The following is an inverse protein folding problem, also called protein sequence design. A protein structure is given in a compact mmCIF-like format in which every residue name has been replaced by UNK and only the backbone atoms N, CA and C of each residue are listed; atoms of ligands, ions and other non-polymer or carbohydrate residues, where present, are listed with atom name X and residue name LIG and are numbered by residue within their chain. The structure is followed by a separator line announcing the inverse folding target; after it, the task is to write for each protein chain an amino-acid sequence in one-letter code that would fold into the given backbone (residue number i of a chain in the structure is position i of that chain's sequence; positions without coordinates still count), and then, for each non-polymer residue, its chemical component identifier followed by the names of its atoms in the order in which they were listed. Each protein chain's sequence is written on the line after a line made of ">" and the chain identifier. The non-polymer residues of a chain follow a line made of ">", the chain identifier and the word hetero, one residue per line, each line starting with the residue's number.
data_IF_091674723397
#
_entry.id   IF_091674723397
#
_cell.length_a   1.000
_cell.length_b   1.000
_cell.length_c   1.000
_cell.angle_alpha   90.00
_cell.angle_beta   90.00
_cell.angle_gamma   90.00
#
_symmetry.space_group_name_H-M   'P 1'
#
loop_
_entity.id
_entity.type
_entity.pdbx_description
1 polymer ?
#
# COMPACT_ATOMS: atom_id res chain seq x y z
N UNK A 1 -17.89 18.66 -20.28
CA UNK A 1 -19.19 19.47 -20.64
C UNK A 1 -20.16 18.99 -21.76
N UNK A 2 -19.71 18.27 -23.04
CA UNK A 2 -20.18 17.82 -24.21
C UNK A 2 -21.20 16.64 -23.60
N UNK A 3 -20.43 15.29 -22.48
CA UNK A 3 -21.02 14.20 -21.97
C UNK A 3 -21.89 14.62 -20.91
N UNK A 4 -22.58 16.17 -20.55
CA UNK A 4 -23.53 16.30 -19.40
C UNK A 4 -24.45 17.38 -20.62
N UNK A 5 -24.33 17.58 -21.35
CA UNK A 5 -25.28 18.62 -22.37
C UNK A 5 -24.47 19.01 -23.72
N UNK A 6 -24.90 18.51 -24.89
CA UNK A 6 -24.96 18.22 -26.17
C UNK A 6 -24.99 20.25 -26.59
N UNK A 7 -26.03 20.33 -26.45
CA UNK A 7 -26.59 21.27 -26.43
C UNK A 7 -26.16 22.49 -26.23
N UNK A 8 -25.66 22.51 -24.88
CA UNK A 8 -24.43 23.89 -24.03
C UNK A 8 -22.97 23.72 -24.68
N UNK A 9 -22.59 22.60 -25.01
CA UNK A 9 -21.37 22.50 -25.77
C UNK A 9 -21.50 23.16 -27.15
N UNK A 10 -22.41 23.20 -27.94
CA UNK A 10 -22.76 23.82 -29.31
C UNK A 10 -22.73 25.12 -28.80
N UNK A 11 -23.51 25.59 -28.49
CA UNK A 11 -23.39 26.79 -27.51
C UNK A 11 -22.04 27.79 -28.00
N UNK A 12 -21.36 27.19 -26.75
CA UNK A 12 -20.19 27.61 -26.13
C UNK A 12 -18.49 27.29 -27.26
N UNK A 13 -19.11 26.63 -28.73
CA UNK A 13 -18.06 26.59 -29.71
C UNK A 13 -18.74 27.50 -30.98
N UNK A 14 -19.40 28.27 -30.49
CA UNK A 14 -19.51 29.24 -31.63
C UNK A 14 -19.08 30.59 -30.83
N UNK A 15 -18.41 30.22 -28.60
CA UNK A 15 -18.05 31.75 -28.32
C UNK A 15 -16.57 31.40 -28.04
N UNK A 16 -16.08 29.97 -28.48
CA UNK A 16 -14.51 29.51 -27.98
C UNK A 16 -14.07 28.43 -28.93
N UNK A 17 -12.90 28.67 -28.76
CA UNK A 17 -12.02 27.58 -29.70
C UNK A 17 -11.94 25.95 -29.04
N UNK A 18 -13.30 25.57 -29.82
CA UNK A 18 -13.72 24.45 -29.09
C UNK A 18 -13.66 23.05 -30.16
N UNK A 19 -12.91 21.67 -29.86
CA UNK A 19 -12.60 20.90 -30.54
C UNK A 19 -14.29 20.29 -31.16
N UNK A 20 -14.03 20.25 -32.92
CA UNK A 20 -15.43 19.46 -33.15
C UNK A 20 -15.80 17.77 -32.29
N UNK A 21 -17.34 17.93 -32.35
CA UNK A 21 -17.66 17.20 -31.37
C UNK A 21 -16.94 15.42 -32.42
N UNK A 22 -17.02 15.25 -33.35
CA UNK A 22 -15.86 13.94 -33.91
C UNK A 22 -14.60 13.78 -33.67
N UNK A 23 -14.06 15.16 -33.40
CA UNK A 23 -12.53 14.66 -32.91
C UNK A 23 -12.74 14.55 -31.45
N UNK A 24 -13.92 14.72 -30.60
CA UNK A 24 -13.90 14.57 -29.17
C UNK A 24 -14.44 12.78 -29.18
N UNK A 25 -15.67 12.20 -30.38
CA UNK A 25 -15.72 11.06 -30.38
C UNK A 25 -14.44 10.15 -30.83
N UNK A 26 -13.60 10.99 -31.69
CA UNK A 26 -12.49 9.87 -31.53
C UNK A 26 -11.02 9.58 -30.93
N UNK A 27 -11.09 10.60 -29.98
CA UNK A 27 -10.51 10.91 -28.50
C UNK A 27 -10.87 9.90 -27.62
N UNK A 28 -12.06 9.86 -27.62
CA UNK A 28 -13.18 8.55 -26.34
C UNK A 28 -13.29 7.46 -27.08
N UNK A 29 -13.35 7.01 -28.51
CA UNK A 29 -13.33 5.78 -28.90
C UNK A 29 -11.96 5.00 -28.72
N UNK A 30 -10.66 5.58 -28.68
CA UNK A 30 -9.71 4.76 -27.82
C UNK A 30 -10.13 4.35 -26.52
N UNK A 31 -10.46 5.11 -25.62
CA UNK A 31 -10.81 4.70 -24.07
C UNK A 31 -11.51 4.05 -24.12
N UNK A 32 -11.41 2.31 -23.60
CA UNK A 32 -12.22 1.00 -23.84
C UNK A 32 -13.00 1.45 -22.36
N UNK A 33 -14.28 1.86 -23.02
CA UNK A 33 -15.27 2.15 -22.15
C UNK A 33 -16.37 0.62 -21.86
N UNK A 34 -15.08 -0.42 -22.16
CA UNK A 34 -16.54 -1.62 -21.68
C UNK A 34 -17.50 -1.55 -20.55
N UNK A 35 -18.36 -2.31 -20.12
CA UNK A 35 -18.82 -2.21 -18.69
C UNK A 35 -18.40 -2.96 -17.65
N UNK A 36 -18.01 -1.91 -17.14
CA UNK A 36 -16.66 -2.33 -15.83
C UNK A 36 -16.14 -0.82 -15.65
N UNK A 37 -15.14 -1.25 -14.32
CA UNK A 37 -13.84 -0.34 -14.28
C UNK A 37 -13.18 -0.26 -15.59
N UNK A 38 -12.30 0.46 -15.68
CA UNK A 38 -11.08 0.83 -16.77
C UNK A 38 -10.06 -0.55 -16.64
N UNK A 39 -9.53 -1.24 -16.85
CA UNK A 39 -8.51 -1.75 -16.97
C UNK A 39 -7.55 -1.16 -16.11
N UNK A 40 -7.03 0.01 -16.41
CA UNK A 40 -6.00 1.21 -16.23
C UNK A 40 -6.40 1.84 -14.59
N UNK A 41 -7.94 2.06 -14.22
CA UNK A 41 -8.03 2.22 -12.76
C UNK A 41 -8.24 0.71 -12.23
N UNK A 42 -8.28 0.09 -12.55
CA UNK A 42 -8.51 -1.37 -11.95
C UNK A 42 -6.69 -1.90 -11.00
N UNK A 43 -5.47 -1.50 -12.60
CA UNK A 43 -4.29 -1.75 -12.00
C UNK A 43 -3.46 -0.32 -11.21
N UNK A 44 -4.27 1.05 -11.36
CA UNK A 44 -4.09 1.75 -10.57
C UNK A 44 -4.35 1.53 -9.21
N UNK A 45 -5.67 1.37 -8.96
CA UNK A 45 -6.40 0.89 -7.99
C UNK A 45 -5.48 -0.61 -7.09
N UNK A 46 -5.26 -1.32 -8.01
CA UNK A 46 -4.26 -2.49 -7.50
C UNK A 46 -2.61 -2.05 -7.20
N UNK A 47 -2.00 -1.39 -7.38
CA UNK A 47 -0.75 -0.83 -7.00
C UNK A 47 -0.68 0.33 -6.17
N UNK A 48 -2.11 0.49 -5.48
CA UNK A 48 -2.58 1.85 -4.63
C UNK A 48 -2.98 1.34 -3.19
N UNK A 49 -3.93 0.29 -3.03
CA UNK A 49 -4.14 -1.11 -2.33
C UNK A 49 -3.11 -1.44 -1.44
N UNK A 50 -2.14 -1.99 -2.31
CA UNK A 50 -0.54 -2.00 -1.74
C UNK A 50 0.11 -1.00 -0.65
N UNK A 51 -0.52 0.32 -0.35
CA UNK A 51 -0.10 1.12 0.19
C UNK A 51 -1.33 1.50 1.09
N UNK A 52 -2.78 0.56 1.71
CA UNK A 52 -3.06 0.69 2.49
C UNK A 52 -2.34 0.35 3.85
N UNK A 53 -1.85 0.71 4.62
CA UNK A 53 -0.85 -0.20 5.51
C UNK A 53 -1.38 -0.56 6.88
N UNK A 54 -2.27 -1.66 6.97
CA UNK A 54 -2.39 -2.22 8.08
C UNK A 54 -1.54 -2.57 9.14
N UNK A 55 -0.15 -2.62 8.77
CA UNK A 55 0.88 -2.80 9.15
C UNK A 55 1.48 -1.71 9.91
N UNK A 56 1.46 -0.63 10.07
CA UNK A 56 1.90 0.10 10.67
C UNK A 56 0.82 0.49 11.79
N UNK A 57 -0.38 -0.25 11.98
CA UNK A 57 -1.23 0.03 12.80
C UNK A 57 -0.95 -1.08 14.13
N UNK A 58 -0.86 -1.86 13.63
CA UNK A 58 -0.30 -3.37 14.38
C UNK A 58 1.20 -2.83 15.14
N UNK A 59 2.01 -2.13 14.65
CA UNK A 59 3.65 -2.07 15.04
C UNK A 59 3.04 -1.40 15.71
N UNK A 60 2.49 0.11 16.25
CA UNK A 60 1.88 0.46 17.16
C UNK A 60 1.28 0.14 18.86
N UNK A 61 0.50 -1.16 17.94
CA UNK A 61 -0.57 -1.82 18.88
C UNK A 61 0.34 -2.49 19.86
N UNK A 62 1.64 -2.79 19.75
CA UNK A 62 3.08 -3.69 19.93
C UNK A 62 4.08 -3.41 20.40
N UNK A 63 4.31 -1.93 20.15
CA UNK A 63 5.44 -1.04 20.17
C UNK A 63 4.95 -0.71 21.77
N UNK A 64 5.89 -1.22 23.21
CA UNK A 64 6.05 -0.21 24.56
C UNK A 64 6.53 0.90 24.20
N UNK A 65 8.24 1.19 23.84
CA UNK A 65 8.43 2.73 23.91
C UNK A 65 8.18 3.66 23.07
N UNK A 66 7.61 4.87 22.99
CA UNK A 66 7.24 6.18 22.50
C UNK A 66 8.21 6.61 21.90
N UNK A 67 10.04 6.51 21.69
CA UNK A 67 10.71 7.04 21.16
C UNK A 67 10.57 6.15 19.62
N UNK A 68 10.72 4.25 19.91
CA UNK A 68 10.08 3.64 19.11
C UNK A 68 8.81 3.96 17.98
N UNK A 69 8.07 4.23 18.35
CA UNK A 69 7.03 4.63 17.95
C UNK A 69 7.09 5.74 16.50
N UNK A 70 7.54 6.70 17.48
CA UNK A 70 8.19 8.02 16.49
C UNK A 70 8.70 7.50 15.14
N UNK A 71 9.88 6.63 15.53
CA UNK A 71 10.77 6.13 14.24
C UNK A 71 9.87 5.46 13.56
N UNK A 72 9.21 4.65 13.99
CA UNK A 72 8.16 3.56 12.95
C UNK A 72 7.36 4.25 12.12
N UNK A 73 6.59 5.26 12.84
CA UNK A 73 5.19 5.87 12.11
C UNK A 73 5.37 7.50 11.88
N UNK A 74 4.88 8.09 11.19
CA UNK A 74 4.88 9.50 10.75
C UNK A 74 3.71 10.21 11.10
N UNK A 75 3.43 10.70 12.00
CA UNK A 75 2.56 11.52 12.35
C UNK A 75 1.91 12.24 11.83
N UNK A 76 3.09 13.27 11.32
CA UNK A 76 2.43 14.86 10.75
C UNK A 76 2.38 14.42 9.52
N UNK A 77 2.88 13.63 8.76
CA UNK A 77 2.47 13.19 6.87
C UNK A 77 1.32 12.90 6.69
N UNK A 78 0.55 14.20 5.70
CA UNK A 78 -0.57 14.10 5.49
C UNK A 78 -0.94 12.75 4.68
N UNK A 79 -2.06 12.48 4.70
CA UNK A 79 -2.88 11.10 4.69
C UNK A 79 -2.92 10.82 3.07
N UNK A 80 -2.36 10.12 2.70
CA UNK A 80 -3.05 10.14 1.20
C UNK A 80 -4.53 9.56 1.20
N UNK A 81 -4.76 9.66 -0.23
CA UNK A 81 -6.19 9.77 -0.59
C UNK A 81 -7.27 8.54 0.10
N UNK A 82 -6.59 7.39 -0.65
CA UNK A 82 -7.18 6.22 -0.02
C UNK A 82 -7.22 6.04 1.43
N UNK A 83 -5.93 5.93 2.10
CA UNK A 83 -5.79 6.11 3.54
C UNK A 83 -7.10 6.96 4.57
N UNK A 84 -6.63 8.29 3.90
CA UNK A 84 -8.42 9.21 3.59
C UNK A 84 -9.42 8.59 3.64
N UNK A 85 -9.68 7.87 2.81
CA UNK A 85 -11.02 7.39 2.49
C UNK A 85 -11.25 6.15 3.58
N UNK A 86 -10.16 5.43 3.05
CA UNK A 86 -10.44 4.07 4.69
C UNK A 86 -10.45 4.82 5.95
N UNK A 87 -10.22 5.18 6.56
CA UNK A 87 -9.71 6.01 7.58
C UNK A 87 -11.71 6.45 8.47
N UNK A 88 -11.80 5.17 9.26
CA UNK A 88 -13.43 5.70 9.86
C UNK A 88 -12.72 6.50 11.70
N UNK A 89 -12.09 7.47 10.98
CA UNK A 89 -11.96 8.26 12.21
C UNK A 89 -10.31 8.36 13.20
N UNK A 90 -9.84 8.71 12.01
CA UNK A 90 -8.15 8.82 12.64
C UNK A 90 -6.84 8.00 12.86
N UNK A 91 -7.40 6.51 12.62
CA UNK A 91 -6.60 5.04 13.19
C UNK A 91 -5.91 4.76 12.18
N UNK A 92 -5.65 5.30 11.15
CA UNK A 92 -4.79 4.66 10.43
C UNK A 92 -3.40 5.74 9.90
N UNK A 93 -2.66 5.02 10.52
CA UNK A 93 -0.92 5.74 11.02
C UNK A 93 -0.47 5.33 9.29
N UNK A 94 0.51 6.75 8.93
CA UNK A 94 0.90 6.78 7.89
C UNK A 94 2.66 5.73 7.94
N UNK A 95 2.83 5.23 7.83
CA UNK A 95 4.42 4.61 8.05
C UNK A 95 5.30 5.78 7.71
N UNK A 96 6.49 5.68 8.61
CA UNK A 96 7.57 6.17 8.53
C UNK A 96 8.45 5.28 7.15
N UNK A 97 9.17 6.31 6.87
CA UNK A 97 10.36 6.16 5.88
C UNK A 97 11.01 5.06 6.11
N UNK A 98 11.60 4.82 7.42
CA UNK A 98 12.32 3.66 8.12
C UNK A 98 11.05 2.62 7.89
N UNK A 99 10.27 2.42 7.58
CA UNK A 99 9.00 1.32 8.09
C UNK A 99 9.38 0.96 6.49
N UNK A 100 8.78 1.98 5.44
CA UNK A 100 8.58 1.69 4.50
C UNK A 100 9.92 1.19 3.95
N UNK A 101 11.23 1.81 4.05
CA UNK A 101 12.17 1.03 3.80
C UNK A 101 12.17 -0.38 3.50
N UNK A 102 12.40 -0.77 4.89
CA UNK A 102 12.42 -2.39 5.39
C UNK A 102 11.38 -3.10 4.49
N UNK A 103 10.17 -2.73 4.43
CA UNK A 103 9.17 -3.55 3.95
C UNK A 103 9.23 -3.39 1.90
N UNK A 104 9.89 -2.56 1.99
CA UNK A 104 10.37 -2.92 0.36
C UNK A 104 11.35 -3.68 0.06
N UNK A 105 11.95 -3.54 0.88
CA UNK A 105 13.41 -4.81 1.22
C UNK A 105 12.93 -5.96 1.30
N UNK A 106 11.89 -6.04 2.22
CA UNK A 106 11.72 -7.26 2.60
C UNK A 106 10.40 -7.86 1.52
N UNK A 107 9.45 -7.23 0.77
CA UNK A 107 8.94 -7.60 -0.63
C UNK A 107 9.42 -7.79 -1.07
N UNK A 108 10.58 -7.38 -1.70
CA UNK A 108 11.43 -7.61 -3.07
C UNK A 108 12.39 -9.07 -2.84
N UNK A 109 12.23 -9.56 -1.55
CA UNK A 109 13.45 -10.58 -1.08
C UNK A 109 12.07 -11.69 -1.22
N UNK A 110 10.60 -11.75 -0.64
CA UNK A 110 9.20 -12.23 -0.72
C UNK A 110 9.44 -12.59 -2.01
N UNK A 111 9.05 -11.74 -2.75
CA UNK A 111 9.17 -11.90 -4.31
C UNK A 111 9.88 -12.69 -4.86
N UNK A 112 11.13 -12.79 -5.09
CA UNK A 112 12.37 -13.38 -5.13
C UNK A 112 12.44 -14.77 -5.19
N UNK A 113 11.98 -15.05 -3.38
CA UNK A 113 12.06 -16.57 -2.57
C UNK A 113 10.53 -17.31 -3.32
N UNK A 114 9.57 -16.12 -3.38
CA UNK A 114 8.53 -17.20 -4.50
C UNK A 114 8.34 -17.51 -5.82
N UNK A 115 9.07 -17.20 -6.53
CA UNK A 115 9.82 -17.41 -7.94
C UNK A 115 10.28 -18.33 -8.02
N UNK A 116 10.99 -19.01 -6.45
CA UNK A 116 12.28 -20.25 -6.26
C UNK A 116 10.94 -21.17 -5.99
N UNK A 117 10.09 -21.42 -5.83
CA UNK A 117 8.57 -22.35 -5.15
C UNK A 117 9.15 -21.94 -3.75
N UNK A 118 7.83 -22.42 -3.14
CA UNK A 118 7.46 -22.25 -0.96
C UNK A 118 8.56 -23.22 -0.96
N UNK A 119 9.21 -23.06 -0.34
CA UNK A 119 9.97 -23.97 0.43
C UNK A 119 9.95 -23.67 2.11
N UNK A 120 10.05 -24.68 2.69
CA UNK A 120 9.71 -24.76 4.37
C UNK A 120 10.97 -23.38 4.86
N UNK A 121 10.58 -22.97 5.96
CA UNK A 121 10.94 -21.76 6.50
C UNK A 121 11.17 -20.19 5.57
N UNK A 122 10.11 -19.55 4.46
CA UNK A 122 9.99 -18.53 3.94
C UNK A 122 10.07 -17.53 5.06
N UNK A 123 9.62 -17.43 6.22
CA UNK A 123 9.60 -16.22 7.49
C UNK A 123 11.50 -16.22 7.64
N UNK A 124 11.80 -17.14 8.00
CA UNK A 124 13.11 -17.13 8.83
C UNK A 124 14.64 -16.43 7.23
N UNK A 125 14.24 -16.65 5.92
CA UNK A 125 14.96 -16.53 4.48
C UNK A 125 14.25 -15.08 4.64
N UNK A 126 13.12 -14.75 4.46
CA UNK A 126 12.78 -13.51 3.85
C UNK A 126 13.37 -12.54 5.62
N UNK A 127 13.41 -13.32 6.55
CA UNK A 127 13.65 -12.13 7.68
C UNK A 127 15.36 -12.34 7.39
N UNK A 128 15.98 -13.16 7.72
CA UNK A 128 17.44 -12.80 7.58
C UNK A 128 17.96 -12.29 5.97
N UNK A 129 17.42 -12.44 4.89
CA UNK A 129 18.21 -11.89 3.89
C UNK A 129 17.55 -10.14 4.14
N UNK A 130 16.42 -9.44 4.46
CA UNK A 130 16.04 -8.16 4.95
C UNK A 130 16.99 -7.83 6.26
N UNK A 131 17.74 -8.22 6.45
CA UNK A 131 18.54 -7.80 7.79
C UNK A 131 19.72 -7.76 6.94
N UNK A 132 20.44 -8.73 6.64
CA UNK A 132 21.75 -8.50 6.00
C UNK A 132 21.67 -7.58 4.90
N UNK A 133 20.13 -7.48 4.04
CA UNK A 133 20.38 -6.10 2.93
C UNK A 133 20.46 -4.79 3.19
N UNK A 134 19.76 -4.61 4.68
CA UNK A 134 19.59 -3.10 4.44
C UNK A 134 19.66 -2.70 6.57
N UNK A 135 19.69 -3.99 6.92
CA UNK A 135 20.19 -4.03 8.87
C UNK A 135 21.06 -2.76 8.72
N UNK A 136 22.05 -2.70 8.62
CA UNK A 136 23.88 -2.12 9.04
C UNK A 136 23.39 -0.30 8.04
N UNK A 137 22.93 -0.36 6.86
CA UNK A 137 22.23 0.67 6.62
C UNK A 137 22.03 1.53 6.86
N UNK A 138 20.47 1.14 7.44
CA UNK A 138 19.43 1.45 8.10
C UNK A 138 19.72 1.47 9.51
N UNK A 139 20.59 0.65 10.79
CA UNK A 139 21.07 1.81 11.48
C UNK A 139 22.14 2.43 11.81
N UNK A 140 22.84 3.02 11.03
CA UNK A 140 24.00 4.11 10.51
C UNK A 140 22.63 5.12 10.19
N UNK A 141 22.00 5.18 9.50
CA UNK A 141 20.70 6.43 9.10
C UNK A 141 20.20 6.22 10.33
N UNK A 142 19.86 5.60 11.45
CA UNK A 142 18.53 6.31 12.47
C UNK A 142 19.25 6.27 13.76
N UNK A 143 20.46 5.74 13.74
CA UNK A 143 21.47 6.07 15.14
C UNK A 143 21.17 6.57 15.76
N UNK A 144 21.16 8.42 15.52
CA UNK A 144 21.02 9.44 15.89
C UNK A 144 19.35 9.30 16.85
N UNK A 145 18.71 8.93 16.22
CA UNK A 145 16.91 8.64 16.66
C UNK A 145 16.35 8.23 17.39
N UNK A 146 17.49 7.31 17.78
CA UNK A 146 17.05 5.95 18.84
C UNK A 146 18.25 6.32 19.89
N UNK A 147 19.16 7.04 19.68
CA UNK A 147 19.91 7.84 21.05
C UNK A 147 19.19 9.19 21.46
N UNK A 148 18.28 9.70 21.15
CA UNK A 148 17.43 10.62 21.25
C UNK A 148 16.67 10.06 22.64
N UNK A 149 16.52 8.82 22.54
CA UNK A 149 15.96 8.28 23.63
C UNK A 149 16.05 7.51 24.26
N UNK A 150 17.41 6.86 24.16
CA UNK A 150 18.27 5.94 24.94
C UNK A 150 19.74 5.65 24.90
N UNK A 151 20.59 6.02 25.63
CA UNK A 151 21.88 6.83 25.92
C UNK A 151 22.23 5.60 25.67
N UNK A 152 22.05 4.43 26.58
CA UNK A 152 22.64 3.13 26.67
C UNK A 152 22.98 2.40 25.29
N UNK A 153 24.17 2.13 25.03
CA UNK A 153 24.32 1.55 23.58
C UNK A 153 23.94 -0.04 23.45
N UNK A 154 24.16 -0.97 24.68
CA UNK A 154 23.19 -2.20 24.33
C UNK A 154 22.16 -1.99 23.99
N UNK A 155 21.65 -0.97 24.77
CA UNK A 155 19.84 -1.21 24.89
C UNK A 155 19.06 -0.29 23.64
N UNK A 156 20.45 0.42 22.55
CA UNK A 156 20.16 1.10 21.44
C UNK A 156 19.68 0.01 20.41
N UNK A 157 20.94 -1.14 20.60
CA UNK A 157 21.01 -1.84 19.04
C UNK A 157 19.87 -2.84 19.66
N UNK A 158 19.37 -3.53 21.11
CA UNK A 158 17.84 -3.86 21.43
C UNK A 158 17.14 -3.50 20.79
N UNK A 159 16.79 -2.33 20.98
CA UNK A 159 15.42 -1.28 20.43
C UNK A 159 15.41 -1.61 19.37
N UNK A 160 16.60 -1.21 18.43
CA UNK A 160 16.71 -1.39 16.77
C UNK A 160 16.37 -2.39 16.32
N UNK A 161 16.67 -3.91 16.77
CA UNK A 161 16.80 -5.48 16.80
C UNK A 161 15.01 -5.60 16.61
N UNK A 162 14.54 -5.67 18.31
CA UNK A 162 13.34 -5.72 18.45
C UNK A 162 12.47 -4.96 17.51
N UNK A 163 12.07 -4.03 17.18
CA UNK A 163 11.68 -2.66 16.26
C UNK A 163 11.64 -3.29 14.83
N UNK A 164 12.63 -3.55 14.15
CA UNK A 164 12.99 -4.40 13.22
C UNK A 164 12.42 -5.73 13.02
N UNK A 165 12.44 -6.70 13.86
CA UNK A 165 11.93 -8.15 14.05
C UNK A 165 10.46 -7.66 13.90
N UNK A 166 10.04 -7.00 14.91
CA UNK A 166 8.64 -6.64 15.18
C UNK A 166 7.70 -6.31 13.95
N UNK A 167 8.28 -5.01 12.49
CA UNK A 167 7.88 -4.87 11.62
C UNK A 167 7.86 -5.95 10.92
N UNK A 168 9.09 -7.02 10.50
CA UNK A 168 9.22 -7.66 9.95
C UNK A 168 7.95 -8.73 9.77
N UNK A 169 8.13 -9.31 11.24
CA UNK A 169 7.28 -10.52 11.63
C UNK A 169 5.18 -10.02 11.52
N UNK A 170 5.38 -8.97 11.67
CA UNK A 170 3.59 -8.49 11.29
C UNK A 170 3.57 -8.29 9.65
N UNK A 171 4.56 -7.53 8.87
CA UNK A 171 4.36 -7.32 7.63
C UNK A 171 4.42 -8.80 6.90
N UNK A 172 5.50 -9.63 7.59
CA UNK A 172 5.41 -11.06 6.13
C UNK A 172 3.79 -11.93 6.84
N UNK A 173 3.69 -11.53 7.64
CA UNK A 173 2.82 -12.43 8.58
C UNK A 173 0.89 -11.89 7.31
N UNK A 174 1.29 -10.73 7.76
CA UNK A 174 0.27 -9.70 6.62
C UNK A 174 0.47 -10.42 5.19
N UNK A 175 1.40 -10.33 4.99
CA UNK A 175 1.71 -10.68 3.10
C UNK A 175 1.40 -12.05 2.74
N UNK A 176 2.02 -13.22 3.49
CA UNK A 176 1.83 -14.55 3.38
C UNK A 176 0.22 -14.94 3.72
N UNK A 177 -0.84 -14.65 4.68
CA UNK A 177 -1.73 -14.68 5.01
C UNK A 177 -2.58 -14.10 3.39
N UNK A 178 -2.11 -13.01 3.21
CA UNK A 178 -3.12 -11.90 1.74
C UNK A 178 -2.58 -13.48 0.84
N UNK A 179 -1.54 -13.88 0.51
CA UNK A 179 -1.09 -14.95 -0.72
C UNK A 179 -1.77 -15.50 -0.62
N UNK A 180 -1.70 -16.12 0.55
CA UNK A 180 -2.42 -17.75 0.80
C UNK A 180 -3.84 -17.88 -0.05
N UNK A 181 -4.44 -16.43 0.70
CA UNK A 181 -5.96 -15.94 0.29
C UNK A 181 -6.11 -16.24 -1.02
N UNK A 182 -5.29 -15.54 -1.94
CA UNK A 182 -5.42 -15.16 -3.68
C UNK A 182 -4.99 -16.44 -3.58
N UNK A 183 -4.19 -17.08 -3.57
CA UNK A 183 -4.22 -18.66 -4.08
C UNK A 183 -5.32 -19.62 -3.83
N UNK A 184 -6.01 -19.17 -2.73
CA UNK A 184 -7.10 -20.33 -2.35
C UNK A 184 -8.49 -19.60 -3.38
N UNK A 185 -8.27 -18.47 -3.33
CA UNK A 185 -9.61 -17.49 -4.12
C UNK A 185 -9.28 -18.01 -6.11
N UNK A 186 -8.16 -17.92 -6.47
CA UNK A 186 -7.58 -18.61 -7.77
C UNK A 186 -8.49 -20.00 -7.76
N UNK A 187 -7.64 -21.25 -7.30
CA UNK A 187 -8.24 -22.61 -6.90
C UNK A 187 -9.54 -22.59 -7.07
N UNK A 188 -10.15 -21.80 -6.53
CA UNK A 188 -11.67 -21.96 -6.56
C UNK A 188 -12.41 -21.76 -7.24
N UNK A 189 -11.98 -20.51 -7.99
CA UNK A 189 -12.89 -20.26 -9.28
C UNK A 189 -13.57 -19.06 -9.07
N UNK A 190 -13.63 -18.74 -8.22
CA UNK A 190 -14.77 -17.34 -6.91
C UNK A 190 -14.36 -16.41 -8.13
N UNK A 191 -14.35 -15.61 -8.98
CA UNK A 191 -14.43 -14.88 -9.86
C UNK A 191 -14.05 -13.87 -8.92
N UNK A 192 -12.66 -12.87 -8.21
CA UNK A 192 -13.01 -11.76 -7.32
C UNK A 192 -14.14 -10.41 -8.05
N UNK A 193 -14.66 -10.68 -9.30
CA UNK A 193 -15.88 -9.19 -9.40
C UNK A 193 -16.91 -10.10 -8.20
N UNK A 194 -17.43 -11.33 -8.15
CA UNK A 194 -18.79 -11.18 -6.85
C UNK A 194 -18.23 -10.57 -5.79
N UNK A 195 -17.58 -10.21 -5.23
CA UNK A 195 -17.25 -9.75 -4.05
C UNK A 195 -17.26 -8.52 -3.97
N UNK A 196 -16.95 -7.59 -5.03
CA UNK A 196 -16.85 -6.32 -4.99
C UNK A 196 -17.82 -5.80 -5.88
N UNK A 197 -19.30 -6.33 -6.75
CA UNK A 197 -20.20 -6.45 -7.31
C UNK A 197 -21.45 -6.29 -5.65
N UNK A 198 -21.08 -7.19 -4.36
CA UNK A 198 -22.30 -7.08 -3.59
C UNK A 198 -22.06 -5.43 -3.16
N UNK A 199 -20.59 -5.39 -2.64
CA UNK A 199 -20.24 -4.02 -1.95
C UNK A 199 -21.19 -2.69 -2.84
N UNK A 200 -21.20 -2.80 -4.25
CA UNK A 200 -21.56 -1.51 -5.05
C UNK A 200 -22.84 -1.97 -4.71
N UNK A 201 -23.83 -2.76 -4.71
CA UNK A 201 -25.32 -3.02 -5.09
C UNK A 201 -25.84 -2.88 -3.70
N UNK A 202 -25.03 -2.28 -2.59
CA UNK A 202 -25.49 -2.10 -1.29
C UNK A 202 -25.18 -0.54 -0.94
N UNK A 203 -24.79 0.05 -1.81
CA UNK A 203 -24.95 1.35 -1.83
C UNK A 203 -25.69 2.38 -2.64
N UNK A 204 -26.57 1.89 -2.63
CA UNK A 204 -27.97 2.40 -3.71
C UNK A 204 -29.61 1.82 -3.40
N UNK A 205 -29.17 1.13 -1.93
CA UNK A 205 -30.21 1.09 -1.69
C UNK A 205 -30.62 2.26 0.10
#
# INVERSE_FOLDING_TARGET
>A
MHFYSSHAYNFLRGCMTLPHPRTIRSWTAEVNAEAGFTMETLRQIQVDVNKVDHCAKRVNDCVTCNGCKEIAIDFNAPKNGLIAIKDYGDYLFVPSEFTKTLRYAAERILQNVLQLKLTKDIFNKVFVGTVQSVGLDLFNNYKNQFQNHESNLSNLELHFNNLLSLILTKYVAVRIRHMCILLNENERGTNIRQKCTKMVLFRGQ
#
